data_IF_713140294752
#
_entry.id   IF_713140294752
#
_cell.length_a   1.000
_cell.length_b   1.000
_cell.length_c   1.000
_cell.angle_alpha   90.00
_cell.angle_beta   90.00
_cell.angle_gamma   90.00
#
_symmetry.space_group_name_H-M   'P 1'
#
loop_
_entity.id
_entity.type
_entity.pdbx_description
1 polymer ?
#
# COMPACT_ATOMS: atom_id res chain seq x y z
N UNK A 1 -40.32 -52.07 -62.13
CA UNK A 1 -39.14 -51.93 -62.44
C UNK A 1 -38.89 -51.29 -60.93
N UNK A 2 -38.06 -51.15 -59.92
CA UNK A 2 -38.04 -50.75 -58.78
C UNK A 2 -36.65 -49.37 -58.83
N UNK A 3 -36.99 -48.26 -58.42
CA UNK A 3 -36.25 -46.88 -58.18
C UNK A 3 -35.37 -46.95 -56.84
N UNK A 4 -33.91 -47.03 -57.09
CA UNK A 4 -33.40 -47.38 -55.61
C UNK A 4 -32.69 -45.83 -55.15
N UNK A 5 -32.81 -45.70 -53.95
CA UNK A 5 -32.60 -44.66 -52.98
C UNK A 5 -31.06 -43.91 -53.04
N UNK A 6 -30.97 -42.70 -52.85
CA UNK A 6 -30.12 -41.86 -52.35
C UNK A 6 -30.58 -41.54 -50.76
N UNK A 7 -29.58 -41.91 -50.09
CA UNK A 7 -29.77 -41.05 -48.63
C UNK A 7 -29.10 -40.14 -48.08
N UNK A 8 -29.33 -38.72 -47.82
CA UNK A 8 -28.75 -37.67 -47.04
C UNK A 8 -28.24 -37.96 -45.95
N UNK A 9 -27.33 -37.94 -45.68
CA UNK A 9 -26.60 -38.59 -44.45
C UNK A 9 -26.29 -36.30 -43.69
N UNK A 10 -27.16 -35.82 -42.86
CA UNK A 10 -26.84 -34.43 -42.53
C UNK A 10 -26.15 -34.76 -41.02
N UNK A 11 -25.06 -34.18 -41.07
CA UNK A 11 -24.35 -34.25 -39.77
C UNK A 11 -25.24 -33.38 -38.40
N UNK A 12 -24.93 -33.77 -37.74
CA UNK A 12 -25.36 -33.32 -36.31
C UNK A 12 -23.30 -32.78 -35.68
N UNK A 13 -22.96 -31.69 -35.82
CA UNK A 13 -22.45 -30.94 -35.61
C UNK A 13 -22.63 -29.98 -33.67
N UNK A 14 -22.41 -31.11 -32.84
CA UNK A 14 -22.86 -30.41 -31.71
C UNK A 14 -21.76 -29.10 -31.14
N UNK A 15 -22.56 -28.24 -30.43
CA UNK A 15 -21.89 -27.31 -29.96
C UNK A 15 -20.92 -27.56 -28.78
N UNK A 16 -20.05 -27.78 -28.53
CA UNK A 16 -19.27 -27.34 -26.88
C UNK A 16 -18.82 -26.68 -26.73
N UNK A 17 -19.48 -26.04 -25.92
CA UNK A 17 -19.16 -24.51 -25.02
C UNK A 17 -18.32 -25.14 -24.08
N UNK A 18 -16.77 -24.91 -24.59
CA UNK A 18 -15.69 -24.58 -23.54
C UNK A 18 -15.75 -23.61 -22.49
N UNK A 19 -16.11 -24.21 -20.97
CA UNK A 19 -16.20 -22.69 -20.18
C UNK A 19 -14.90 -22.37 -20.46
N UNK A 20 -14.31 -21.28 -20.13
CA UNK A 20 -13.12 -20.36 -20.02
C UNK A 20 -12.83 -20.66 -18.47
N UNK A 21 -11.68 -21.84 -17.74
CA UNK A 21 -11.26 -21.52 -16.50
C UNK A 21 -11.23 -20.02 -16.21
N UNK A 22 -11.86 -19.45 -14.99
CA UNK A 22 -11.53 -18.79 -14.36
C UNK A 22 -10.14 -18.49 -13.81
N UNK A 23 -9.29 -17.45 -14.65
CA UNK A 23 -7.62 -17.63 -14.30
C UNK A 23 -8.17 -17.14 -12.13
N UNK A 24 -8.17 -17.86 -11.49
CA UNK A 24 -7.38 -17.69 -10.12
C UNK A 24 -6.54 -16.93 -10.19
N UNK A 25 -6.59 -15.58 -10.27
CA UNK A 25 -5.11 -13.99 -10.28
C UNK A 25 -4.95 -14.67 -8.58
N UNK A 26 -3.47 -15.05 -8.94
CA UNK A 26 -3.09 -15.05 -7.68
C UNK A 26 -2.97 -14.02 -7.01
N UNK A 27 -3.48 -14.01 -5.67
CA UNK A 27 -3.08 -12.41 -4.88
C UNK A 27 -1.73 -12.03 -5.09
N UNK A 28 -1.02 -10.43 -5.68
CA UNK A 28 -0.02 -10.55 -5.57
C UNK A 28 0.54 -9.83 -4.42
N UNK A 29 1.83 -9.47 -4.08
CA UNK A 29 2.12 -9.02 -2.86
C UNK A 29 1.96 -8.06 -2.39
N UNK A 30 1.44 -7.32 -3.48
CA UNK A 30 0.40 -5.87 -2.90
C UNK A 30 -0.67 -6.13 -2.51
N UNK A 31 -1.70 -7.23 -2.63
CA UNK A 31 -2.95 -7.06 -2.57
C UNK A 31 -2.76 -8.00 -0.95
N UNK A 32 -1.83 -8.91 -0.87
CA UNK A 32 -1.53 -9.73 0.35
C UNK A 32 -1.22 -7.84 1.81
N UNK A 33 -0.38 -7.65 1.04
CA UNK A 33 0.07 -5.82 2.11
C UNK A 33 -1.12 -5.26 2.40
N UNK A 34 -2.26 -5.24 1.39
CA UNK A 34 -3.31 -3.84 1.30
C UNK A 34 -4.34 -5.11 2.26
N UNK A 35 -4.49 -6.31 2.02
CA UNK A 35 -5.25 -6.98 3.19
C UNK A 35 -4.74 -7.10 4.87
N UNK A 36 -3.53 -7.24 4.56
CA UNK A 36 -2.59 -7.19 6.20
C UNK A 36 -2.74 -5.81 6.96
N UNK A 37 -2.61 -4.91 5.90
CA UNK A 37 -2.62 -3.23 6.65
C UNK A 37 -3.84 -2.71 7.27
N UNK A 38 -5.11 -3.06 6.21
CA UNK A 38 -6.51 -2.38 6.38
C UNK A 38 -6.95 -3.08 6.63
N UNK A 39 -6.91 -4.65 6.39
CA UNK A 39 -8.57 -5.51 6.84
C UNK A 39 -8.44 -6.62 7.30
N UNK A 40 -7.25 -7.09 7.86
CA UNK A 40 -6.61 -8.17 8.68
C UNK A 40 -7.10 -7.69 10.28
N UNK A 41 -8.24 -9.12 10.77
CA UNK A 41 -9.03 -8.57 11.87
C UNK A 41 -8.13 -8.63 13.39
N UNK A 42 -7.43 -9.02 13.20
CA UNK A 42 -5.96 -9.22 14.44
C UNK A 42 -4.41 -9.31 13.61
N UNK A 43 -3.68 -9.21 14.82
CA UNK A 43 -2.23 -9.24 14.51
C UNK A 43 -1.65 -10.64 14.06
N UNK A 44 -2.11 -12.05 14.42
CA UNK A 44 -1.47 -12.94 14.01
C UNK A 44 -2.15 -13.04 12.45
N UNK A 45 -3.70 -12.89 11.93
CA UNK A 45 -3.77 -12.80 10.66
C UNK A 45 -3.05 -12.19 9.38
N UNK A 46 -2.84 -10.90 10.06
CA UNK A 46 -1.72 -9.85 9.67
C UNK A 46 -0.26 -10.18 9.13
N UNK A 47 0.21 -10.77 10.54
CA UNK A 47 1.90 -11.41 10.44
C UNK A 47 1.61 -12.78 9.20
N UNK A 48 0.35 -13.48 8.91
CA UNK A 48 0.40 -14.24 8.30
C UNK A 48 0.58 -14.00 6.86
N UNK A 49 -0.37 -12.71 6.65
CA UNK A 49 -0.86 -12.07 5.22
C UNK A 49 0.78 -11.33 4.83
N UNK A 50 1.61 -11.07 5.70
CA UNK A 50 2.62 -10.41 5.71
C UNK A 50 3.88 -11.88 5.07
N UNK A 51 3.99 -12.39 6.60
CA UNK A 51 5.04 -13.84 5.67
C UNK A 51 4.69 -14.65 4.17
N UNK A 52 3.60 -14.19 3.95
CA UNK A 52 2.56 -14.95 2.15
C UNK A 52 3.74 -13.64 1.16
N UNK A 53 2.98 -12.51 1.60
CA UNK A 53 3.35 -11.26 0.40
C UNK A 53 5.24 -11.37 0.63
N UNK A 54 5.99 -12.07 1.91
CA UNK A 54 7.75 -12.36 1.81
C UNK A 54 7.65 -13.05 0.73
N UNK A 55 7.40 -14.38 0.92
CA UNK A 55 7.33 -15.59 -0.05
C UNK A 55 7.00 -15.37 -1.69
N UNK A 56 5.94 -14.51 -2.11
CA UNK A 56 5.00 -14.37 -2.66
C UNK A 56 6.53 -13.49 -3.66
N UNK A 57 7.01 -12.35 -3.19
CA UNK A 57 7.67 -11.22 -3.58
C UNK A 57 9.64 -12.20 -3.95
N UNK A 58 9.57 -12.95 -2.93
CA UNK A 58 10.54 -14.10 -2.88
C UNK A 58 11.21 -14.97 -4.20
N UNK A 59 9.94 -15.58 -4.27
CA UNK A 59 9.36 -16.25 -5.74
C UNK A 59 9.28 -15.69 -6.94
N UNK A 60 8.67 -14.40 -6.97
CA UNK A 60 8.67 -13.33 -7.92
C UNK A 60 10.89 -13.08 -8.42
N UNK A 61 11.18 -12.66 -7.68
CA UNK A 61 13.02 -12.15 -7.09
C UNK A 61 13.71 -13.42 -7.49
N UNK A 62 13.58 -14.82 -7.29
CA UNK A 62 14.48 -15.65 -7.48
C UNK A 62 14.14 -15.90 -9.25
N UNK A 63 13.38 -15.51 -9.76
CA UNK A 63 13.04 -15.88 -11.41
C UNK A 63 13.48 -14.37 -12.21
N UNK A 64 12.98 -13.01 -11.61
CA UNK A 64 13.19 -11.80 -11.91
C UNK A 64 14.01 -11.11 -11.10
N UNK A 65 15.46 -11.18 -10.82
CA UNK A 65 16.33 -10.57 -9.40
C UNK A 65 16.14 -9.08 -9.55
N UNK A 66 15.93 -8.31 -10.41
CA UNK A 66 15.96 -6.92 -10.89
C UNK A 66 14.08 -6.38 -10.66
N UNK A 67 13.34 -7.25 -10.10
CA UNK A 67 12.06 -7.09 -10.59
C UNK A 67 11.68 -5.89 -9.39
N UNK A 68 11.64 -4.53 -9.82
CA UNK A 68 11.30 -3.52 -8.58
C UNK A 68 10.09 -3.25 -7.94
N UNK A 69 9.26 -4.05 -8.49
CA UNK A 69 7.71 -4.03 -7.82
C UNK A 69 7.89 -5.23 -6.33
N UNK A 70 8.58 -6.45 -7.14
CA UNK A 70 8.75 -7.25 -6.17
C UNK A 70 10.03 -6.94 -4.91
N UNK A 71 10.67 -6.09 -5.18
CA UNK A 71 11.28 -5.78 -4.41
C UNK A 71 11.06 -4.58 -3.61
N UNK A 72 10.38 -3.58 -3.73
CA UNK A 72 9.63 -2.68 -2.79
C UNK A 72 8.39 -3.34 -2.30
N UNK A 73 7.80 -4.13 -2.62
CA UNK A 73 6.79 -5.24 -1.81
C UNK A 73 7.02 -5.92 -0.56
N UNK A 74 8.99 -6.89 -1.24
CA UNK A 74 9.45 -7.33 -0.22
C UNK A 74 9.56 -6.10 0.98
N UNK A 75 10.37 -5.22 0.70
CA UNK A 75 10.66 -4.26 1.32
C UNK A 75 9.71 -3.78 2.89
N UNK A 76 8.49 -3.64 2.05
CA UNK A 76 7.04 -2.98 2.74
C UNK A 76 6.56 -4.04 3.80
N UNK A 77 7.06 -5.69 3.05
CA UNK A 77 6.24 -6.68 4.50
C UNK A 77 7.33 -6.97 5.45
N UNK A 78 8.59 -7.14 5.55
CA UNK A 78 9.66 -6.75 6.30
C UNK A 78 9.24 -5.74 6.90
N UNK A 79 9.15 -4.24 6.88
CA UNK A 79 8.58 -3.16 7.39
C UNK A 79 7.89 -3.19 7.76
N UNK A 80 6.66 -3.97 7.98
CA UNK A 80 5.72 -4.40 8.44
C UNK A 80 5.51 -5.56 9.59
N UNK A 81 6.68 -6.43 9.61
CA UNK A 81 6.75 -7.45 9.93
C UNK A 81 7.56 -6.52 11.30
N UNK A 82 8.38 -5.97 10.93
CA UNK A 82 8.83 -4.95 11.92
C UNK A 82 8.44 -4.41 13.04
N UNK A 83 7.10 -3.59 12.46
CA UNK A 83 6.35 -3.02 12.65
C UNK A 83 5.29 -3.67 13.83
N UNK A 84 4.81 -4.76 14.17
CA UNK A 84 4.31 -5.58 14.83
C UNK A 84 5.16 -6.61 15.48
N UNK A 85 6.56 -6.90 14.91
CA UNK A 85 7.19 -7.78 15.70
C UNK A 85 8.11 -6.92 16.75
N UNK A 86 8.34 -5.54 16.94
CA UNK A 86 8.97 -4.96 17.41
C UNK A 86 10.99 -5.37 17.03
N UNK A 87 10.92 -5.12 15.48
CA UNK A 87 12.32 -5.96 15.55
C UNK A 87 13.34 -4.81 14.63
N UNK A 88 14.06 -4.49 15.18
CA UNK A 88 15.09 -3.98 14.95
C UNK A 88 16.15 -4.19 13.57
N UNK A 89 16.04 -5.16 13.31
CA UNK A 89 16.77 -5.60 12.23
C UNK A 89 15.88 -5.63 10.80
N UNK A 90 14.63 -5.77 11.05
CA UNK A 90 13.63 -5.76 10.51
C UNK A 90 13.59 -4.54 9.53
N UNK A 91 13.55 -3.87 10.76
CA UNK A 91 13.30 -2.18 10.24
C UNK A 91 14.52 -1.54 9.42
N UNK A 92 15.76 -2.11 10.08
CA UNK A 92 16.95 -1.60 9.41
C UNK A 92 17.14 -2.19 7.67
N UNK A 93 16.58 -3.40 7.82
CA UNK A 93 16.22 -3.89 6.32
C UNK A 93 15.43 -3.31 5.43
N UNK A 94 14.29 -3.12 5.91
CA UNK A 94 13.26 -2.40 5.08
C UNK A 94 13.45 -1.36 5.20
N UNK A 95 14.44 -0.23 5.60
CA UNK A 95 14.54 1.01 4.84
C UNK A 95 15.80 1.12 4.02
N UNK A 96 16.87 -0.03 4.32
CA UNK A 96 18.03 -0.32 3.50
C UNK A 96 17.45 -0.57 1.82
N UNK A 97 16.56 -1.15 1.93
CA UNK A 97 16.08 -1.48 0.41
C UNK A 97 15.31 -0.30 0.15
N UNK A 98 14.56 0.38 0.76
CA UNK A 98 13.78 1.56 0.26
C UNK A 98 14.88 2.72 -0.20
N UNK A 99 16.11 3.01 0.39
CA UNK A 99 16.95 3.77 0.30
C UNK A 99 17.80 3.39 -1.05
N UNK A 100 17.85 1.87 -1.48
CA UNK A 100 18.36 1.93 -2.57
C UNK A 100 17.49 1.38 -3.82
N UNK A 101 16.33 1.72 -3.56
CA UNK A 101 15.11 1.82 -4.90
C UNK A 101 15.39 3.03 -5.21
N UNK A 102 14.95 4.22 -4.14
CA UNK A 102 15.01 5.55 -4.30
C UNK A 102 16.91 6.46 -4.60
N UNK A 103 17.91 5.54 -4.38
CA UNK A 103 18.95 5.90 -5.04
C UNK A 103 19.23 5.53 -6.52
N UNK A 104 18.68 4.02 -6.85
CA UNK A 104 18.37 3.81 -8.35
C UNK A 104 17.64 4.68 -9.48
N UNK A 105 16.77 5.05 -8.35
CA UNK A 105 15.64 5.86 -9.24
C UNK A 105 14.87 6.79 -8.13
N UNK A 106 15.49 8.17 -8.14
CA UNK A 106 14.97 9.00 -7.41
C UNK A 106 13.76 9.53 -7.81
N UNK A 107 13.15 9.52 -9.21
CA UNK A 107 12.22 9.82 -9.04
C UNK A 107 10.94 9.00 -8.85
N UNK A 108 11.30 7.73 -8.25
CA UNK A 108 10.20 6.89 -7.73
C UNK A 108 9.19 7.43 -6.42
N UNK A 109 8.60 7.87 -7.06
CA UNK A 109 7.27 8.03 -6.05
C UNK A 109 6.90 7.18 -4.92
N UNK A 110 7.12 5.89 -5.03
CA UNK A 110 6.37 4.61 -4.21
C UNK A 110 7.48 5.16 -3.69
N UNK A 111 9.19 4.83 -3.40
CA UNK A 111 10.06 4.54 -2.92
C UNK A 111 9.97 5.69 -2.02
N UNK A 112 10.35 7.20 -2.62
CA UNK A 112 9.74 8.22 -1.80
C UNK A 112 8.85 8.00 -0.33
N UNK A 113 7.68 6.97 -1.31
CA UNK A 113 6.19 7.47 0.22
C UNK A 113 7.02 6.07 1.19
N UNK A 114 7.24 5.12 0.67
CA UNK A 114 8.26 4.27 1.84
C UNK A 114 9.01 4.57 3.10
N UNK A 115 9.63 5.60 2.34
CA UNK A 115 10.84 6.21 3.29
C UNK A 115 10.28 7.32 4.18
N UNK A 116 9.15 8.01 3.34
CA UNK A 116 8.58 8.91 4.50
C UNK A 116 7.83 8.03 5.54
N UNK A 117 6.68 6.80 5.36
CA UNK A 117 5.77 5.90 6.33
C UNK A 117 7.38 5.13 7.48
N UNK A 118 8.37 4.77 6.60
CA UNK A 118 9.32 4.40 7.96
C UNK A 118 9.76 5.10 8.86
N UNK A 119 9.97 6.64 8.27
CA UNK A 119 10.58 7.42 9.15
C UNK A 119 9.66 8.19 10.37
N UNK A 120 8.61 8.30 9.82
CA UNK A 120 7.47 8.86 10.47
C UNK A 120 6.55 8.00 11.50
N UNK A 121 6.51 6.98 10.99
CA UNK A 121 5.58 5.61 11.80
C UNK A 121 7.11 5.62 12.92
N UNK A 122 8.17 5.62 12.49
CA UNK A 122 9.07 4.93 13.84
C UNK A 122 9.07 5.87 15.13
N UNK A 123 9.00 7.46 14.40
CA UNK A 123 8.87 8.31 15.53
C UNK A 123 7.54 7.96 16.29
N UNK A 124 6.24 8.59 15.52
CA UNK A 124 4.88 8.12 16.12
C UNK A 124 4.84 6.73 17.31
N UNK A 125 6.11 5.57 17.05
CA UNK A 125 5.14 4.87 18.03
C UNK A 125 6.57 4.77 18.71
N UNK A 126 7.72 5.13 19.00
CA UNK A 126 8.64 4.76 19.65
C UNK A 126 8.90 6.13 20.40
N UNK A 127 8.09 7.71 20.09
CA UNK A 127 8.74 8.70 19.91
C UNK A 127 10.12 9.07 19.28
N UNK A 128 10.23 10.52 19.13
CA UNK A 128 11.53 11.06 18.45
C UNK A 128 12.93 11.20 19.31
N UNK A 129 13.10 10.15 20.06
CA UNK A 129 14.43 10.66 20.61
C UNK A 129 14.58 8.82 20.64
N UNK A 130 13.75 7.93 20.83
CA UNK A 130 14.06 6.41 21.32
C UNK A 130 14.14 5.88 19.58
N UNK A 131 13.56 6.79 18.35
CA UNK A 131 13.49 6.66 17.16
C UNK A 131 14.62 7.08 16.52
N UNK A 132 15.08 8.18 16.90
CA UNK A 132 16.77 8.46 16.66
C UNK A 132 17.91 7.80 17.16
N UNK A 133 17.74 7.21 18.17
CA UNK A 133 18.81 6.50 18.70
C UNK A 133 19.16 4.82 18.31
N UNK A 134 17.32 4.05 18.51
CA UNK A 134 17.48 3.23 18.49
C UNK A 134 17.21 2.43 17.02
N UNK A 135 16.86 3.49 16.04
CA UNK A 135 16.65 3.04 14.70
C UNK A 135 17.32 4.04 13.43
N UNK A 136 17.59 5.45 14.29
CA UNK A 136 18.26 6.60 13.26
C UNK A 136 17.05 7.07 12.54
N UNK A 137 15.67 7.12 13.47
CA UNK A 137 14.94 7.90 12.54
C UNK A 137 14.87 9.80 12.47
N UNK A 138 14.47 10.06 11.46
CA UNK A 138 14.60 11.56 11.60
C UNK A 138 13.12 12.07 10.89
N UNK A 139 12.50 13.29 11.92
CA UNK A 139 11.41 13.77 11.40
C UNK A 139 11.75 14.07 9.88
N UNK A 140 12.48 15.60 9.27
CA UNK A 140 13.17 16.27 8.56
C UNK A 140 12.71 15.12 7.09
N UNK A 141 14.34 13.99 7.20
CA UNK A 141 14.04 12.81 6.23
C UNK A 141 12.73 12.44 5.91
N UNK A 142 11.67 12.05 6.98
CA UNK A 142 10.54 11.52 6.63
C UNK A 142 9.28 12.93 5.73
N UNK A 143 9.25 14.00 6.08
CA UNK A 143 9.05 14.88 5.85
C UNK A 143 9.36 15.46 3.92
N UNK A 144 10.69 15.17 4.31
CA UNK A 144 11.07 15.52 2.57
C UNK A 144 10.63 14.55 1.65
N UNK A 145 10.78 13.25 1.78
CA UNK A 145 10.54 12.01 1.50
C UNK A 145 9.11 12.21 1.02
N UNK A 146 7.79 12.88 2.06
CA UNK A 146 6.19 12.68 2.03
C UNK A 146 6.34 13.84 0.85
N UNK A 147 6.81 14.93 0.66
CA UNK A 147 6.98 16.10 0.01
C UNK A 147 6.95 15.70 -1.37
N UNK A 148 8.30 15.09 -1.91
CA UNK A 148 8.45 14.40 -3.05
C UNK A 148 7.91 13.12 -3.56
N UNK A 149 7.50 12.35 -2.44
CA UNK A 149 6.34 11.17 -3.03
C UNK A 149 4.98 11.63 -3.56
N UNK A 150 4.54 12.98 -2.95
CA UNK A 150 3.57 13.56 -3.71
C UNK A 150 3.52 14.76 -4.51
N UNK A 151 4.75 15.36 -4.63
CA UNK A 151 5.33 15.96 -6.10
C UNK A 151 5.67 15.01 -7.01
N UNK A 152 6.22 13.57 -7.38
CA UNK A 152 6.14 12.95 -7.72
C UNK A 152 5.50 11.93 -8.28
N UNK A 153 4.43 11.55 -7.41
CA UNK A 153 3.18 10.55 -7.87
C UNK A 153 2.21 10.85 -8.93
N UNK A 154 2.19 12.38 -9.35
CA UNK A 154 1.75 12.47 -10.50
C UNK A 154 0.00 12.24 -10.16
N UNK A 155 -0.79 12.31 -10.74
CA UNK A 155 -2.37 12.38 -10.36
C UNK A 155 -3.08 11.52 -9.36
N UNK A 156 -2.01 10.76 -9.16
CA UNK A 156 -2.57 9.31 -8.18
C UNK A 156 -3.00 9.92 -7.23
N UNK A 157 -4.74 9.39 -6.49
CA UNK A 157 -5.11 9.47 -4.97
C UNK A 157 -4.45 9.42 -3.86
N UNK A 158 -3.46 8.12 -4.07
CA UNK A 158 -2.58 7.61 -3.09
C UNK A 158 -1.85 8.50 -2.40
N UNK A 159 -1.12 9.28 -3.43
CA UNK A 159 0.03 9.94 -2.46
C UNK A 159 -0.39 11.06 -1.55
N UNK A 160 -1.31 11.99 -2.19
CA UNK A 160 -1.78 12.88 -1.71
C UNK A 160 -2.44 12.49 -0.19
N UNK A 161 -3.49 11.57 -0.24
CA UNK A 161 -4.32 10.57 0.38
C UNK A 161 -3.68 10.52 1.48
N UNK A 162 -2.17 9.64 1.50
CA UNK A 162 -1.47 9.16 2.17
C UNK A 162 -0.99 10.20 2.88
N UNK A 163 -0.50 10.94 2.34
CA UNK A 163 0.47 12.32 2.86
C UNK A 163 -0.80 13.32 4.32
N UNK A 164 -1.86 13.05 3.88
CA UNK A 164 -2.97 14.48 4.34
C UNK A 164 -2.95 13.33 5.93
N UNK A 165 -3.23 12.07 6.07
CA UNK A 165 -3.21 11.28 6.76
C UNK A 165 -2.30 11.52 8.06
N UNK A 166 -1.10 10.78 7.04
CA UNK A 166 0.38 10.80 7.77
C UNK A 166 0.68 12.35 8.98
N UNK A 167 0.22 13.67 7.45
CA UNK A 167 0.58 14.76 8.58
C UNK A 167 -0.10 15.03 9.81
N UNK A 168 -1.60 15.01 9.50
CA UNK A 168 -2.58 15.22 10.83
C UNK A 168 -2.49 14.24 11.96
N UNK A 169 -2.01 13.26 11.61
CA UNK A 169 -1.50 12.61 12.79
C UNK A 169 -0.47 12.77 13.58
N UNK A 170 0.67 13.49 12.58
CA UNK A 170 1.98 14.37 13.32
C UNK A 170 1.84 15.10 14.06
N UNK A 171 0.56 16.10 13.62
CA UNK A 171 0.69 17.54 14.26
C UNK A 171 -0.27 17.47 13.65
N UNK A 172 -1.43 17.53 14.89
CA UNK A 172 -2.84 17.77 14.15
C UNK A 172 -3.22 19.80 14.19
N UNK A 173 -2.28 20.53 14.14
CA UNK A 173 -2.06 21.87 13.94
C UNK A 173 -1.77 22.11 12.40
N UNK A 174 -1.29 21.04 11.56
CA UNK A 174 -1.07 21.48 10.43
C UNK A 174 -2.32 21.24 9.82
N UNK A 175 -3.49 21.62 9.86
CA UNK A 175 -4.55 21.34 9.13
C UNK A 175 -4.62 21.97 8.30
N UNK A 176 -4.34 23.01 7.31
CA UNK A 176 -4.10 23.85 6.52
C UNK A 176 -3.81 22.88 5.44
N UNK A 177 -2.10 21.78 5.49
CA UNK A 177 -1.85 21.15 4.83
C UNK A 177 -2.40 19.86 4.08
N UNK A 178 -2.54 19.29 5.73
CA UNK A 178 -3.47 17.91 5.41
C UNK A 178 -4.70 17.98 5.00
N UNK A 179 -5.24 19.78 4.70
CA UNK A 179 -6.64 19.57 4.05
C UNK A 179 -6.43 19.81 2.50
N UNK A 180 -5.43 20.47 2.08
CA UNK A 180 -5.12 20.43 0.47
C UNK A 180 -4.90 19.10 0.20
N UNK A 181 -4.05 18.49 0.77
CA UNK A 181 -3.55 17.24 0.36
C UNK A 181 -4.84 16.06 -0.24
N UNK A 182 -5.62 16.32 1.42
CA UNK A 182 -6.79 15.34 1.39
C UNK A 182 -7.81 15.98 0.19
N UNK A 183 -7.99 17.33 0.10
CA UNK A 183 -9.00 18.09 -1.40
C UNK A 183 -8.09 17.10 -2.52
N UNK A 184 -6.91 17.51 -2.85
CA UNK A 184 -6.64 16.84 -3.90
C UNK A 184 -6.60 15.02 -4.09
N UNK A 185 -6.16 14.58 -2.94
CA UNK A 185 -7.00 12.93 -2.83
C UNK A 185 -7.88 12.93 -3.20
N UNK A 186 -9.24 13.64 -3.29
CA UNK A 186 -10.86 13.55 -3.16
C UNK A 186 -10.93 13.79 -4.82
N UNK A 187 -9.98 14.63 -5.18
CA UNK A 187 -10.31 14.53 -6.82
C UNK A 187 -9.56 13.92 -7.84
N UNK A 188 -8.35 13.55 -7.04
CA UNK A 188 -7.79 12.52 -8.07
C UNK A 188 -8.37 11.69 -8.50
N UNK A 189 -7.70 10.57 -9.62
CA UNK A 189 -8.08 9.21 -10.49
C UNK A 189 -7.40 8.27 -9.16
N UNK A 190 -8.19 7.22 -9.65
CA UNK A 190 -7.68 5.80 -8.52
C UNK A 190 -7.50 4.66 -9.63
N UNK A 191 -6.50 4.47 -10.29
CA UNK A 191 -6.41 3.39 -11.09
C UNK A 191 -5.92 1.86 -10.43
N UNK A 192 -5.95 1.90 -8.84
CA UNK A 192 -5.81 1.03 -8.31
C UNK A 192 -6.69 0.93 -7.18
N UNK A 193 -6.85 -0.45 -6.16
CA UNK A 193 -7.32 -0.37 -5.26
C UNK A 193 -6.99 0.22 -4.41
N UNK A 194 -5.66 0.40 -4.16
CA UNK A 194 -4.65 1.21 -2.95
C UNK A 194 -5.30 2.46 -3.19
N UNK A 195 -4.97 3.13 -4.69
CA UNK A 195 -5.66 4.37 -4.64
C UNK A 195 -6.92 5.12 -4.02
N UNK A 196 -8.16 3.99 -5.11
CA UNK A 196 -9.19 3.91 -4.05
C UNK A 196 -9.44 4.17 -2.62
N UNK A 197 -8.79 2.88 -1.59
CA UNK A 197 -8.30 3.51 -0.35
C UNK A 197 -8.16 4.60 0.20
N UNK A 198 -6.98 5.20 -0.30
CA UNK A 198 -6.43 6.32 0.23
C UNK A 198 -7.86 7.34 0.46
N UNK A 199 -7.87 7.59 -1.55
CA UNK A 199 -9.07 8.60 -1.70
C UNK A 199 -10.45 8.47 -0.12
N UNK A 200 -11.00 6.97 -0.26
CA UNK A 200 -11.96 7.22 0.77
C UNK A 200 -11.33 7.72 2.16
N UNK A 201 -10.07 7.30 2.58
CA UNK A 201 -9.65 7.34 3.48
C UNK A 201 -9.77 9.07 4.07
N UNK A 202 -8.68 10.39 2.39
CA UNK A 202 -8.82 10.83 2.62
C UNK A 202 -10.11 12.17 2.76
N UNK A 203 -11.30 11.53 2.32
CA UNK A 203 -12.83 11.88 2.33
C UNK A 203 -13.35 11.92 3.90
N UNK A 204 -12.66 10.42 4.73
CA UNK A 204 -12.94 10.46 5.82
C UNK A 204 -12.84 11.83 7.11
N UNK A 205 -11.66 12.09 6.39
CA UNK A 205 -11.08 13.31 7.20
C UNK A 205 -11.44 14.62 6.91
N UNK A 206 -11.60 15.01 5.94
CA UNK A 206 -11.97 16.40 5.32
C UNK A 206 -13.40 17.33 5.82
N UNK A 207 -14.23 16.41 6.88
CA UNK A 207 -15.40 17.24 7.39
C UNK A 207 -14.28 17.90 8.58
N UNK A 208 -13.76 16.94 9.36
CA UNK A 208 -13.19 17.40 10.69
C UNK A 208 -11.74 18.94 9.92
N UNK A 209 -11.09 18.34 9.27
CA UNK A 209 -10.10 19.23 8.55
C UNK A 209 -10.74 20.92 8.15
N UNK A 210 -11.63 21.00 7.34
CA UNK A 210 -12.83 22.22 6.92
C UNK A 210 -13.60 22.86 8.18
N UNK A 211 -13.78 22.33 9.29
CA UNK A 211 -13.82 22.95 10.40
C UNK A 211 -12.85 23.65 11.27
N UNK A 212 -11.31 23.04 11.17
CA UNK A 212 -10.15 23.56 11.50
C UNK A 212 -10.45 22.21 12.87
N UNK A 213 -10.50 21.28 13.00
CA UNK A 213 -10.74 20.16 14.14
C UNK A 213 -9.42 19.47 13.36
N UNK A 214 -8.53 19.87 13.58
CA UNK A 214 -7.36 18.58 13.31
C UNK A 214 -7.26 17.38 14.83
N UNK A 215 -7.75 17.85 15.52
CA UNK A 215 -7.83 16.40 16.52
C UNK A 215 -8.62 15.37 16.55
N UNK A 216 -9.99 15.83 16.16
CA UNK A 216 -10.69 14.76 15.68
C UNK A 216 -10.27 14.09 14.19
N UNK A 217 -9.63 14.85 13.44
CA UNK A 217 -8.90 14.55 12.08
C UNK A 217 -7.97 13.38 12.37
N UNK A 218 -7.06 14.13 13.00
CA UNK A 218 -5.95 12.89 13.78
C UNK A 218 -6.03 11.25 14.45
N UNK A 219 -7.33 11.71 15.19
CA UNK A 219 -8.22 10.64 15.54
C UNK A 219 -7.95 9.77 14.96
N UNK A 220 -9.19 10.24 13.37
CA UNK A 220 -9.46 9.49 12.45
C UNK A 220 -8.43 8.75 11.39
N UNK A 221 -7.24 9.68 11.41
CA UNK A 221 -6.47 9.54 10.34
C UNK A 221 -5.77 8.27 11.09
N UNK A 222 -5.08 8.27 12.66
CA UNK A 222 -5.19 6.62 13.20
C UNK A 222 -5.25 5.63 12.97
N UNK A 223 -6.58 5.71 12.54
CA UNK A 223 -7.48 4.39 12.43
C UNK A 223 -7.72 3.75 11.01
N UNK A 224 -7.09 4.83 10.69
CA UNK A 224 -6.95 4.72 8.78
C UNK A 224 -5.71 4.46 8.23
N UNK A 225 -4.89 4.23 9.35
CA UNK A 225 -3.46 4.42 8.77
C UNK A 225 -3.09 2.90 8.36
N UNK A 226 -1.94 2.45 7.99
CA UNK A 226 -2.07 0.75 8.25
C UNK A 226 -1.71 0.45 9.35
N UNK A 227 -2.40 -0.74 9.99
CA UNK A 227 -2.74 -1.40 11.31
C UNK A 227 -3.44 -0.94 12.47
N UNK A 228 -4.00 0.34 11.80
CA UNK A 228 -4.63 1.56 12.92
C UNK A 228 -6.03 0.95 13.53
N UNK A 229 -6.22 -0.20 13.31
CA UNK A 229 -7.46 -0.58 13.38
C UNK A 229 -7.29 -1.81 14.55
N UNK A 230 -5.62 -2.86 14.53
CA UNK A 230 -5.28 -3.73 15.37
C UNK A 230 -5.41 -3.55 16.44
N UNK A 231 -6.34 -3.96 17.28
CA UNK A 231 -5.94 -3.67 19.10
C UNK A 231 -5.19 -5.04 19.36
N UNK A 232 -4.73 -4.73 20.37
CA UNK A 232 -3.21 -5.58 21.01
C UNK A 232 -3.58 -6.34 21.57
#
# INVERSE_FOLDING_TARGET
>A
MYRPTLIAVSAMTGLSALAAPAAVMADTPRELLTAAAFQAPDKARALALIGQAITASDKILAARPGDHEATLQRGVAIGYRAKLTRSRSDARTSLGIFERLAAQNPRDAEAQMVIAGWHLDAIDQLGGLVARTALGAKTQAGETALSRAVALGGDRAFYPGLAALMQIRKDHGQVAQARRWAEDAATAPTPTPLDTLMKRAALAILPALRKGDGKSAAATARKLLPFGKLTD
#
